data_IF_882659956436
#
_entry.id   IF_882659956436
#
_cell.length_a   1.000
_cell.length_b   1.000
_cell.length_c   1.000
_cell.angle_alpha   90.00
_cell.angle_beta   90.00
_cell.angle_gamma   90.00
#
_symmetry.space_group_name_H-M   'P 1'
#
loop_
_entity.id
_entity.type
_entity.pdbx_description
1 polymer ?
#
# COMPACT_ATOMS: atom_id res chain seq x y z
N UNK A 1 -3.95 -9.08 -16.62
CA UNK A 1 -4.66 -8.13 -16.26
C UNK A 1 -5.94 -8.36 -15.36
N UNK A 2 -6.57 -8.37 -14.33
CA UNK A 2 -7.36 -9.05 -13.59
C UNK A 2 -8.54 -7.89 -13.34
N UNK A 3 -8.78 -7.07 -14.62
CA UNK A 3 -10.20 -6.18 -14.36
C UNK A 3 -11.21 -6.15 -15.11
N UNK A 4 -11.53 -7.28 -13.82
CA UNK A 4 -13.42 -7.45 -13.81
C UNK A 4 -13.76 -8.44 -12.63
N UNK A 5 -13.05 -8.13 -11.24
CA UNK A 5 -13.53 -9.02 -10.03
C UNK A 5 -14.70 -8.14 -9.34
N UNK A 6 -14.47 -6.61 -9.27
CA UNK A 6 -15.46 -5.73 -9.16
C UNK A 6 -16.84 -5.74 -10.13
N UNK A 7 -16.81 -5.85 -11.45
CA UNK A 7 -18.02 -6.27 -11.98
C UNK A 7 -18.99 -7.38 -11.47
N UNK A 8 -17.83 -8.79 -11.60
CA UNK A 8 -18.74 -10.00 -11.06
C UNK A 8 -19.04 -9.73 -10.10
N UNK A 9 -18.51 -9.39 -8.82
CA UNK A 9 -19.17 -9.35 -7.57
C UNK A 9 -19.98 -8.44 -7.83
N UNK A 10 -20.20 -7.20 -8.38
CA UNK A 10 -21.73 -6.72 -8.23
C UNK A 10 -22.64 -7.42 -8.84
N UNK A 11 -22.45 -8.21 -10.27
CA UNK A 11 -23.69 -8.58 -10.55
C UNK A 11 -23.77 -10.02 -9.85
N UNK A 12 -22.94 -10.52 -9.10
CA UNK A 12 -23.76 -11.43 -7.85
C UNK A 12 -24.16 -11.13 -6.85
N UNK A 13 -23.94 -9.95 -6.37
CA UNK A 13 -24.59 -9.35 -5.16
C UNK A 13 -25.92 -8.95 -5.49
N UNK A 14 -26.16 -8.17 -6.62
CA UNK A 14 -27.05 -7.87 -7.57
C UNK A 14 -28.42 -8.84 -7.64
N UNK A 15 -27.64 -9.86 -8.23
CA UNK A 15 -28.60 -11.27 -8.41
C UNK A 15 -28.91 -12.10 -7.01
N UNK A 16 -27.96 -11.70 -5.84
CA UNK A 16 -28.72 -12.43 -4.75
C UNK A 16 -29.58 -11.54 -3.50
N UNK A 17 -29.53 -10.32 -3.85
CA UNK A 17 -30.16 -9.36 -3.04
C UNK A 17 -30.86 -8.44 -3.52
N UNK A 18 -31.42 -8.77 -4.50
CA UNK A 18 -32.36 -7.42 -5.80
C UNK A 18 -31.78 -6.27 -5.59
N UNK A 19 -30.70 -5.86 -5.07
CA UNK A 19 -30.59 -4.18 -4.54
C UNK A 19 -29.11 -4.47 -5.75
N UNK A 20 -29.57 -2.37 -6.58
CA UNK A 20 -28.47 -2.23 -7.69
C UNK A 20 -27.35 -1.82 -6.83
N UNK A 21 -26.35 -2.88 -7.68
CA UNK A 21 -25.11 -2.35 -6.80
C UNK A 21 -24.15 -1.76 -8.25
N UNK A 22 -23.10 -1.18 -7.49
CA UNK A 22 -22.31 -0.81 -8.72
C UNK A 22 -20.99 -0.93 -8.05
N UNK A 23 -19.97 -1.41 -9.52
CA UNK A 23 -18.30 -1.37 -9.13
C UNK A 23 -17.66 0.17 -9.60
N UNK A 24 -16.50 -0.40 -9.21
CA UNK A 24 -15.58 0.50 -9.29
C UNK A 24 -14.19 0.15 -9.75
N UNK A 25 -13.73 0.94 -11.02
CA UNK A 25 -12.77 0.61 -11.55
C UNK A 25 -10.95 0.88 -11.32
N UNK A 26 -10.15 -0.21 -10.92
CA UNK A 26 -8.99 -0.13 -10.26
C UNK A 26 -7.77 0.40 -11.11
N UNK A 27 -8.04 0.68 -11.92
CA UNK A 27 -6.56 1.23 -12.52
C UNK A 27 -6.63 2.80 -12.64
N UNK A 28 -7.25 3.49 -12.13
CA UNK A 28 -6.89 4.62 -11.34
C UNK A 28 -5.90 5.24 -10.22
N UNK A 29 -6.20 3.61 -9.35
CA UNK A 29 -5.44 3.74 -8.20
C UNK A 29 -3.67 3.83 -8.44
N UNK A 30 -2.86 3.62 -9.35
CA UNK A 30 -1.64 4.26 -10.09
C UNK A 30 -1.60 5.17 -10.04
N UNK A 31 -2.45 6.23 -10.23
CA UNK A 31 -2.55 7.27 -10.95
C UNK A 31 -3.10 8.35 -10.05
N UNK A 32 -2.43 9.26 -10.46
CA UNK A 32 -3.52 11.01 -9.49
C UNK A 32 -2.53 11.75 -8.82
N UNK A 33 -3.01 12.80 -8.00
CA UNK A 33 -2.07 13.64 -7.55
C UNK A 33 -1.75 13.37 -6.05
N UNK A 34 -0.37 13.19 -5.75
CA UNK A 34 0.42 12.54 -4.89
C UNK A 34 -0.38 13.36 -3.36
N UNK A 35 -0.73 12.77 -2.38
CA UNK A 35 -1.25 13.41 -0.87
C UNK A 35 0.02 13.97 -0.50
N UNK A 36 -0.09 15.09 0.52
CA UNK A 36 0.79 16.08 1.53
C UNK A 36 1.99 14.59 1.84
N UNK A 37 0.87 13.70 1.89
CA UNK A 37 2.19 12.47 2.99
C UNK A 37 3.07 11.87 1.95
N UNK A 38 2.40 11.87 0.41
CA UNK A 38 3.23 10.70 0.01
C UNK A 38 4.43 11.95 -0.71
N UNK A 39 4.55 13.20 -0.97
CA UNK A 39 5.46 14.08 -1.18
C UNK A 39 5.93 14.61 0.21
N UNK A 40 5.70 14.35 1.09
CA UNK A 40 7.12 14.35 2.43
C UNK A 40 7.59 13.18 2.73
N UNK A 41 7.00 12.02 2.50
CA UNK A 41 7.70 10.86 1.99
C UNK A 41 8.49 10.51 1.48
N UNK A 42 8.37 11.16 0.28
CA UNK A 42 9.23 11.18 -1.41
C UNK A 42 10.74 11.60 -1.27
N UNK A 43 10.31 13.05 -0.11
CA UNK A 43 11.40 13.69 -0.60
C UNK A 43 11.98 13.30 0.98
N UNK A 44 11.72 12.66 2.06
CA UNK A 44 12.60 12.07 3.02
C UNK A 44 13.44 11.38 2.55
N UNK A 45 13.11 10.31 2.17
CA UNK A 45 13.73 8.63 1.61
C UNK A 45 14.45 9.58 0.53
N UNK A 46 14.58 10.67 -0.31
CA UNK A 46 14.86 10.88 -1.42
C UNK A 46 16.54 11.20 -0.71
N UNK A 47 16.33 12.33 0.18
CA UNK A 47 17.46 12.90 1.02
C UNK A 47 18.14 11.96 1.74
N UNK A 48 17.54 11.05 2.52
CA UNK A 48 18.45 9.81 3.29
C UNK A 48 19.39 9.03 2.44
N UNK A 49 18.50 8.91 0.95
CA UNK A 49 19.34 7.94 -0.05
C UNK A 49 20.71 8.73 -0.31
N UNK A 50 20.86 9.88 -0.83
CA UNK A 50 21.44 10.94 -1.25
C UNK A 50 22.83 10.60 0.53
N UNK A 51 22.29 10.62 1.73
CA UNK A 51 23.26 10.77 2.50
C UNK A 51 23.69 9.07 2.94
N UNK A 52 22.99 8.39 2.36
CA UNK A 52 23.41 7.01 2.20
C UNK A 52 24.65 6.43 1.55
N UNK A 53 24.41 7.28 0.02
CA UNK A 53 25.10 7.35 -1.12
C UNK A 53 27.10 7.64 -0.75
N UNK A 54 26.53 9.03 0.25
CA UNK A 54 27.60 9.97 0.48
C UNK A 54 28.40 9.03 1.62
N UNK A 55 27.90 8.07 2.66
CA UNK A 55 28.27 7.19 3.80
C UNK A 55 28.62 6.01 3.42
N UNK A 56 28.69 5.39 1.57
CA UNK A 56 28.82 4.10 1.15
C UNK A 56 28.33 3.37 1.40
N UNK A 57 26.96 3.35 1.77
CA UNK A 57 25.97 2.48 2.60
C UNK A 57 25.17 1.85 0.80
N UNK A 58 26.19 1.48 0.67
CA UNK A 58 25.42 0.16 -0.44
C UNK A 58 24.95 -1.39 -0.43
N UNK A 59 24.14 -1.64 -1.30
CA UNK A 59 23.17 -2.56 -0.94
C UNK A 59 22.21 -2.64 -0.18
N UNK A 60 21.89 -1.52 0.10
CA UNK A 60 20.65 -1.09 1.40
C UNK A 60 19.41 -0.29 0.86
N UNK A 61 18.42 -0.54 1.39
CA UNK A 61 17.11 -0.05 0.93
C UNK A 61 16.52 1.03 1.98
N UNK A 62 16.64 2.67 1.66
CA UNK A 62 15.62 3.16 2.62
C UNK A 62 14.30 3.06 2.53
N UNK A 63 14.10 3.12 4.62
CA UNK A 63 12.65 2.74 4.71
C UNK A 63 12.05 3.45 5.67
N UNK A 64 10.92 3.34 5.91
CA UNK A 64 10.20 4.23 7.10
C UNK A 64 10.30 3.27 8.26
N UNK A 65 9.99 3.20 9.20
CA UNK A 65 10.08 2.43 10.36
C UNK A 65 9.03 3.05 11.44
N UNK A 66 8.13 3.27 11.87
CA UNK A 66 6.97 4.01 12.66
C UNK A 66 7.32 5.65 11.98
N UNK A 67 7.24 6.38 12.13
CA UNK A 67 7.93 8.01 11.93
C UNK A 67 9.37 8.53 11.56
N UNK A 68 10.31 7.34 12.08
CA UNK A 68 11.31 7.38 11.42
C UNK A 68 12.01 6.73 10.51
N UNK A 69 13.26 7.54 9.54
CA UNK A 69 13.65 7.38 8.23
C UNK A 69 14.60 6.73 8.68
N UNK A 70 14.47 5.07 8.09
CA UNK A 70 16.29 3.98 8.69
C UNK A 70 16.87 3.62 7.29
N UNK A 71 17.58 2.71 7.29
CA UNK A 71 17.65 1.87 6.12
C UNK A 71 18.11 0.67 6.76
N UNK A 72 17.88 -0.51 5.60
CA UNK A 72 17.63 -1.72 6.33
C UNK A 72 18.57 -2.07 4.74
N UNK A 73 19.16 -3.74 5.05
CA UNK A 73 19.88 -4.09 3.89
C UNK A 73 18.96 -5.19 3.14
N UNK A 74 19.40 -5.08 1.81
CA UNK A 74 18.17 -5.66 0.70
C UNK A 74 18.35 -7.22 1.50
N UNK A 75 18.80 -7.78 1.56
CA UNK A 75 18.70 -8.89 2.19
C UNK A 75 17.87 -9.37 3.11
N UNK A 76 17.78 -8.59 4.01
CA UNK A 76 16.70 -8.55 5.48
C UNK A 76 15.32 -8.12 4.98
N UNK A 77 15.17 -7.17 3.86
CA UNK A 77 13.85 -6.15 3.21
C UNK A 77 13.06 -7.35 2.39
N UNK A 78 13.49 -8.47 2.10
CA UNK A 78 13.34 -9.59 0.96
C UNK A 78 12.47 -10.64 2.06
N UNK A 79 13.15 -11.07 3.08
CA UNK A 79 13.47 -12.18 4.10
C UNK A 79 12.23 -12.88 4.73
N UNK A 80 11.06 -11.68 4.64
CA UNK A 80 10.13 -12.09 5.00
C UNK A 80 8.53 -11.28 3.79
N UNK A 81 7.70 -12.22 3.87
CA UNK A 81 6.42 -11.37 3.26
C UNK A 81 5.88 -10.18 4.46
N UNK A 82 5.69 -9.22 3.72
CA UNK A 82 4.65 -8.17 4.75
C UNK A 82 3.26 -8.97 4.21
N UNK A 83 2.50 -9.21 5.39
CA UNK A 83 1.07 -9.51 5.65
C UNK A 83 0.07 -8.78 5.66
N UNK A 84 -0.98 -8.56 5.57
CA UNK A 84 -2.02 -7.46 6.58
C UNK A 84 -2.14 -8.50 7.27
N UNK A 85 -2.11 -7.34 8.58
CA UNK A 85 -2.71 -7.44 10.00
C UNK A 85 -3.63 -7.87 10.25
N UNK A 86 -4.31 -8.89 10.72
CA UNK A 86 -5.70 -9.68 11.06
C UNK A 86 -5.82 -8.67 11.99
N UNK A 87 -5.50 -7.97 12.91
CA UNK A 87 -6.21 -7.28 13.68
C UNK A 87 -6.88 -6.03 13.82
N UNK A 88 -5.79 -5.67 12.34
CA UNK A 88 -7.00 -4.24 11.98
C UNK A 88 -8.12 -4.34 11.10
N UNK A 89 -7.90 -5.78 10.54
CA UNK A 89 -9.23 -6.54 9.72
C UNK A 89 -10.37 -6.94 10.92
N UNK A 90 -9.99 -7.26 12.62
CA UNK A 90 -11.15 -7.22 13.15
C UNK A 90 -11.62 -5.97 14.03
N UNK A 91 -10.75 -4.89 13.74
CA UNK A 91 -11.08 -3.40 14.23
C UNK A 91 -12.34 -3.34 13.32
N UNK A 92 -12.39 -3.15 11.78
CA UNK A 92 -12.90 -3.29 10.88
C UNK A 92 -14.19 -3.44 10.95
N UNK A 93 -14.35 -4.90 11.25
CA UNK A 93 -15.40 -5.68 11.48
C UNK A 93 -16.70 -4.88 12.30
N UNK A 94 -15.56 -4.80 13.71
CA UNK A 94 -16.67 -3.31 14.20
C UNK A 94 -18.27 -2.83 13.62
N UNK A 95 -17.52 -2.31 12.41
CA UNK A 95 -18.65 -0.96 11.98
C UNK A 95 -19.79 -1.92 10.49
N UNK A 96 -19.77 -3.37 10.45
CA UNK A 96 -20.04 -3.73 9.29
C UNK A 96 -21.16 -4.03 9.77
N UNK A 97 -21.84 -3.38 10.58
CA UNK A 97 -23.44 -3.66 11.42
C UNK A 97 -24.14 -2.96 10.53
#
# INVERSE_FOLDING_TARGET
MLGGISTYLSEEIEKRTGFETRSLFWDMCRGGVPSSFDRILGTRLGVYSVEMINSGKFGRMCAIQGNEITDITIKKAISKLKTVDLDIYKVAQVFFK
#
